data_IF_236969157881
#
_entry.id   IF_236969157881
#
_cell.length_a   1.000
_cell.length_b   1.000
_cell.length_c   1.000
_cell.angle_alpha   90.00
_cell.angle_beta   90.00
_cell.angle_gamma   90.00
#
_symmetry.space_group_name_H-M   'P 1'
#
loop_
_entity.id
_entity.type
_entity.pdbx_description
1 polymer ?
#
# COMPACT_ATOMS: atom_id res chain seq x y z
N UNK A 1 -0.01 -0.79 -4.48
CA UNK A 1 -0.42 -1.02 -5.27
C UNK A 1 -1.90 -1.79 -4.44
N UNK A 2 -1.64 -3.43 -4.18
CA UNK A 2 -2.81 -4.32 -3.55
C UNK A 2 -2.99 -3.94 -1.89
N UNK A 3 -1.96 -3.78 -1.42
CA UNK A 3 -2.02 -2.96 0.13
C UNK A 3 -2.67 -1.73 0.44
N UNK A 4 -2.60 -0.85 -0.71
CA UNK A 4 -3.23 0.16 -0.71
C UNK A 4 -5.07 0.22 -0.94
N UNK A 5 -5.31 -0.90 -1.89
CA UNK A 5 -6.35 -1.07 -1.96
C UNK A 5 -7.09 -2.03 -1.26
N UNK A 6 -6.65 -2.75 -0.33
CA UNK A 6 -7.03 -3.28 1.11
C UNK A 6 -7.48 -2.15 2.04
N UNK A 7 -6.59 -1.53 2.32
CA UNK A 7 -7.02 -0.64 3.03
C UNK A 7 -8.06 0.75 2.70
N UNK A 8 -8.22 1.11 1.13
CA UNK A 8 -9.48 1.24 0.77
C UNK A 8 -11.12 0.49 1.34
N UNK A 9 -10.83 -0.78 0.72
CA UNK A 9 -12.18 -1.67 1.06
C UNK A 9 -12.23 -1.71 2.31
N UNK A 10 -11.87 -1.73 3.21
CA UNK A 10 -11.57 -1.76 4.54
C UNK A 10 -12.41 -0.77 4.91
N UNK A 11 -12.07 0.88 4.70
CA UNK A 11 -13.05 2.03 4.36
C UNK A 11 -14.41 1.76 4.04
N UNK A 12 -14.14 1.53 3.18
CA UNK A 12 -16.30 1.28 2.02
C UNK A 12 -16.61 0.38 3.07
N UNK A 13 -16.04 -0.82 3.87
CA UNK A 13 -16.27 -1.99 4.30
C UNK A 13 -17.21 -1.38 5.74
N UNK A 14 -15.95 -0.41 6.56
CA UNK A 14 -16.99 0.58 7.72
C UNK A 14 -18.17 1.69 6.92
N UNK A 15 -18.62 1.79 6.06
CA UNK A 15 -19.49 2.59 5.58
C UNK A 15 -19.03 4.13 5.29
N UNK A 16 -17.56 4.01 4.83
CA UNK A 16 -17.07 5.50 4.88
C UNK A 16 -16.61 5.37 3.48
N UNK A 17 -17.00 6.72 3.26
CA UNK A 17 -16.31 7.05 1.83
C UNK A 17 -14.44 7.00 1.65
N UNK A 18 -14.13 6.30 0.58
CA UNK A 18 -12.94 6.38 0.26
C UNK A 18 -12.29 6.21 -0.91
N UNK A 19 -11.18 7.11 -1.59
CA UNK A 19 -10.94 7.67 -2.73
C UNK A 19 -9.61 6.88 -2.31
N UNK A 20 -9.42 6.30 -3.67
CA UNK A 20 -8.26 5.93 -4.00
C UNK A 20 -7.51 6.21 -4.92
N UNK A 21 -6.15 6.98 -4.98
CA UNK A 21 -5.51 7.43 -5.91
C UNK A 21 -4.07 6.47 -6.47
N UNK A 22 -3.61 5.94 -7.51
CA UNK A 22 -2.60 5.52 -8.13
C UNK A 22 -2.52 6.42 -9.61
N UNK A 23 -1.03 6.06 -9.65
CA UNK A 23 -0.29 6.62 -10.98
C UNK A 23 1.20 6.39 -11.12
N UNK A 24 1.74 6.71 -12.37
CA UNK A 24 2.74 6.88 -12.77
C UNK A 24 3.84 7.92 -12.64
N UNK A 25 5.09 7.98 -12.21
CA UNK A 25 5.72 8.89 -12.49
C UNK A 25 6.89 8.73 -13.70
N UNK A 26 6.46 9.94 -14.88
CA UNK A 26 7.05 9.39 -15.79
C UNK A 26 8.55 10.12 -16.52
N UNK A 27 8.84 11.29 -15.40
CA UNK A 27 9.74 12.32 -15.64
C UNK A 27 11.29 11.82 -15.38
N UNK A 28 12.02 12.95 -15.83
CA UNK A 28 13.22 12.48 -14.94
C UNK A 28 14.39 12.03 -16.30
N UNK A 29 15.74 11.63 -15.46
CA UNK A 29 16.53 10.89 -16.38
C UNK A 29 16.65 9.55 -16.77
N UNK A 30 16.19 8.68 -15.82
CA UNK A 30 16.09 7.22 -15.67
C UNK A 30 15.24 7.24 -17.05
N UNK A 31 13.88 7.86 -17.18
CA UNK A 31 12.72 7.56 -18.30
C UNK A 31 13.80 8.12 -19.56
N UNK A 32 14.36 9.26 -19.76
CA UNK A 32 14.59 9.69 -20.77
C UNK A 32 15.73 9.09 -21.24
N UNK A 33 16.91 8.34 -20.67
CA UNK A 33 17.91 7.36 -20.87
C UNK A 33 17.28 5.86 -21.41
N UNK A 34 16.04 5.62 -20.90
CA UNK A 34 15.44 4.14 -20.85
C UNK A 34 14.42 4.40 -22.34
N UNK A 35 13.80 5.21 -22.54
CA UNK A 35 13.43 5.95 -23.90
C UNK A 35 14.56 5.72 -25.12
N UNK A 36 15.58 6.90 -24.84
CA UNK A 36 16.95 6.62 -25.51
C UNK A 36 17.49 5.43 -25.95
N UNK A 37 17.45 4.51 -25.06
CA UNK A 37 17.82 2.70 -25.41
C UNK A 37 16.60 1.93 -25.96
N UNK A 38 15.66 2.28 -25.98
CA UNK A 38 14.83 2.02 -26.78
C UNK A 38 14.17 2.46 -28.18
N UNK A 39 15.03 3.11 -28.52
CA UNK A 39 15.16 4.05 -29.48
C UNK A 39 13.41 4.76 -29.99
N UNK A 40 12.79 5.17 -28.76
CA UNK A 40 11.20 5.64 -28.96
C UNK A 40 11.34 7.29 -28.30
N UNK A 41 10.57 8.22 -28.79
CA UNK A 41 10.44 9.53 -28.11
C UNK A 41 9.89 8.88 -26.56
N UNK A 42 9.93 9.92 -25.49
CA UNK A 42 10.02 9.59 -24.02
C UNK A 42 8.33 9.80 -24.06
N UNK A 43 7.66 10.42 -24.84
CA UNK A 43 6.03 10.61 -24.47
C UNK A 43 5.59 9.31 -24.70
N UNK A 44 5.65 9.02 -26.44
CA UNK A 44 5.71 7.48 -26.31
C UNK A 44 5.75 6.21 -25.50
N UNK A 45 6.85 6.06 -24.97
CA UNK A 45 7.46 5.38 -23.88
C UNK A 45 6.86 5.46 -22.88
N UNK A 46 6.11 6.68 -21.79
CA UNK A 46 5.51 6.42 -20.80
C UNK A 46 4.06 6.54 -21.32
N UNK A 47 3.31 6.79 -22.51
CA UNK A 47 1.82 5.88 -22.81
C UNK A 47 1.85 4.72 -22.88
N UNK A 48 3.04 4.35 -23.73
CA UNK A 48 3.01 2.41 -23.20
C UNK A 48 2.77 1.91 -21.79
N UNK A 49 3.97 2.71 -21.23
CA UNK A 49 4.33 2.35 -19.77
C UNK A 49 3.07 2.06 -19.19
N UNK A 50 2.34 3.56 -19.49
CA UNK A 50 1.02 3.90 -18.42
C UNK A 50 0.08 2.92 -18.57
N UNK A 51 -0.43 2.53 -20.17
CA UNK A 51 -1.26 1.22 -20.16
C UNK A 51 -1.09 0.23 -19.30
N UNK A 52 0.00 -0.24 -19.79
CA UNK A 52 0.65 -1.59 -18.91
C UNK A 52 -0.11 -1.07 -17.49
N UNK A 53 0.62 -0.45 -16.71
CA UNK A 53 0.13 0.15 -15.12
C UNK A 53 -1.15 -0.16 -15.44
N UNK A 54 -2.12 0.82 -16.15
CA UNK A 54 -3.53 0.77 -15.65
C UNK A 54 -3.94 -0.94 -16.13
N UNK A 55 -3.73 -1.30 -17.11
CA UNK A 55 -3.76 -2.74 -17.18
C UNK A 55 -3.65 -3.92 -16.07
N UNK A 56 -2.18 -3.53 -15.41
CA UNK A 56 -2.53 -4.29 -14.32
C UNK A 56 -3.13 -4.11 -12.73
N UNK A 57 -3.59 -2.84 -12.73
CA UNK A 57 -4.67 -2.41 -11.46
C UNK A 57 -6.05 -3.42 -12.17
N UNK A 58 -6.61 -3.00 -13.35
CA UNK A 58 -7.40 -4.16 -14.07
C UNK A 58 -7.27 -5.62 -13.27
N UNK A 59 -5.99 -6.09 -13.98
CA UNK A 59 -6.17 -7.33 -13.43
C UNK A 59 -6.31 -7.62 -12.41
N UNK A 60 -5.12 -7.24 -11.51
CA UNK A 60 -4.76 -7.10 -10.03
C UNK A 60 -6.53 -6.80 -9.16
N UNK A 61 -7.36 -6.71 -10.12
CA UNK A 61 -8.80 -6.26 -9.01
C UNK A 61 -8.66 -5.20 -8.44
N UNK A 62 -7.32 -3.82 -9.07
CA UNK A 62 -7.67 -2.96 -8.15
C UNK A 62 -9.04 -1.98 -8.00
N UNK A 63 -9.63 -1.00 -7.09
CA UNK A 63 -11.04 -0.11 -6.79
C UNK A 63 -10.01 1.13 -6.58
N UNK A 64 -9.54 1.37 -7.86
CA UNK A 64 -9.01 2.87 -7.67
C UNK A 64 -9.79 3.73 -8.23
N UNK A 65 -9.67 5.10 -8.16
CA UNK A 65 -10.68 6.11 -8.81
C UNK A 65 -10.18 7.23 -9.23
N UNK A 66 -8.74 7.19 -9.04
CA UNK A 66 -8.07 7.95 -10.08
C UNK A 66 -6.51 7.06 -10.39
N UNK A 67 -6.31 7.72 -11.40
CA UNK A 67 -4.37 7.51 -12.43
C UNK A 67 -3.82 8.59 -12.32
N UNK A 68 -3.14 8.59 -12.08
CA UNK A 68 -2.52 9.99 -12.57
C UNK A 68 -0.90 9.88 -12.89
N UNK A 69 -0.98 10.84 -14.24
CA UNK A 69 0.30 10.55 -14.80
C UNK A 69 0.69 11.91 -14.45
N UNK A 70 2.15 11.92 -14.36
CA UNK A 70 2.99 13.26 -14.17
C UNK A 70 3.18 14.08 -15.13
N UNK A 71 2.93 13.28 -16.96
CA UNK A 71 3.03 14.12 -17.72
C UNK A 71 1.60 14.46 -18.14
N UNK A 72 0.42 14.22 -17.58
CA UNK A 72 -0.81 15.00 -17.75
C UNK A 72 -0.53 16.58 -17.26
N UNK A 73 -1.47 17.11 -18.26
CA UNK A 73 -1.34 18.46 -18.32
C UNK A 73 -1.85 19.30 -16.91
N UNK A 74 -2.48 18.39 -16.42
CA UNK A 74 -3.34 19.13 -14.88
C UNK A 74 -2.57 19.08 -13.79
N UNK A 75 -1.32 18.31 -13.45
CA UNK A 75 0.00 17.93 -13.37
C UNK A 75 0.95 19.09 -13.55
N UNK A 76 1.17 19.05 -14.65
CA UNK A 76 1.83 20.19 -15.65
C UNK A 76 1.59 21.55 -14.97
N UNK A 77 0.51 21.95 -15.03
CA UNK A 77 0.25 23.31 -14.06
C UNK A 77 0.04 23.34 -12.53
N UNK A 78 -0.10 22.18 -12.03
CA UNK A 78 -0.24 22.26 -10.57
C UNK A 78 1.27 22.49 -10.06
N UNK A 79 2.48 21.50 -10.45
CA UNK A 79 3.85 22.14 -10.30
C UNK A 79 3.96 23.01 -10.53
N UNK A 80 4.03 23.88 -11.76
CA UNK A 80 4.75 25.27 -12.07
C UNK A 80 3.78 25.96 -11.15
N UNK A 81 2.24 25.98 -10.75
CA UNK A 81 2.10 26.97 -9.92
C UNK A 81 2.98 26.78 -8.59
N UNK A 82 3.18 25.49 -7.90
CA UNK A 82 3.68 24.76 -6.35
C UNK A 82 5.01 26.00 -6.90
N UNK A 83 5.50 25.51 -7.80
CA UNK A 83 7.14 26.43 -8.12
C UNK A 83 7.17 27.62 -7.77
N UNK A 84 5.86 28.17 -8.28
CA UNK A 84 5.74 29.87 -8.70
C UNK A 84 5.80 30.25 -7.16
N UNK A 85 4.86 29.99 -6.33
CA UNK A 85 4.29 30.13 -5.16
C UNK A 85 5.41 29.49 -4.17
N UNK A 86 6.49 28.78 -3.65
CA UNK A 86 7.49 28.40 -3.29
C UNK A 86 8.50 29.81 -3.71
N UNK A 87 8.49 30.31 -4.91
CA UNK A 87 9.48 31.18 -5.54
C UNK A 87 9.11 32.93 -4.94
N UNK A 88 7.93 32.93 -5.00
CA UNK A 88 7.52 34.06 -4.56
C UNK A 88 7.22 34.29 -2.86
N UNK A 89 7.10 32.64 -1.69
CA UNK A 89 7.58 32.65 -0.88
C UNK A 89 8.83 32.87 0.10
N UNK A 90 10.21 33.45 -1.33
CA UNK A 90 11.43 33.08 -0.78
C UNK A 90 11.75 31.30 -0.69
N UNK A 91 11.47 30.35 -0.76
CA UNK A 91 11.88 29.20 -0.85
C UNK A 91 12.68 28.47 -1.49
N UNK A 92 12.97 28.86 -2.78
CA UNK A 92 13.55 29.10 -3.72
C UNK A 92 14.51 29.80 -4.19
N UNK A 93 15.87 29.67 -4.38
CA UNK A 93 16.73 30.82 -4.78
C UNK A 93 17.84 29.76 -5.85
N UNK A 94 18.46 30.39 -6.56
CA UNK A 94 19.57 29.94 -7.69
C UNK A 94 20.75 30.37 -7.01
N UNK A 95 21.43 29.22 -7.50
CA UNK A 95 23.35 28.41 -6.99
C UNK A 95 23.46 27.77 -7.74
N UNK A 96 25.05 27.86 -7.37
CA UNK A 96 25.99 26.49 -8.43
C UNK A 96 25.95 25.84 -7.52
N UNK A 97 25.71 24.74 -7.66
CA UNK A 97 25.83 23.05 -6.97
C UNK A 97 26.84 22.56 -7.70
N UNK A 98 27.57 22.16 -6.34
CA UNK A 98 28.49 20.89 -6.85
C UNK A 98 28.67 19.93 -5.94
N UNK A 99 28.87 18.64 -6.32
CA UNK A 99 28.32 17.74 -5.45
C UNK A 99 28.02 16.42 -6.19
N UNK A 100 28.38 15.05 -5.54
CA UNK A 100 28.36 13.83 -6.10
C UNK A 100 26.82 13.19 -6.45
N UNK A 101 26.54 12.94 -7.48
CA UNK A 101 25.47 13.05 -8.08
C UNK A 101 25.00 11.57 -8.80
N UNK A 102 24.20 10.62 -8.38
CA UNK A 102 23.56 9.58 -8.55
C UNK A 102 22.78 9.72 -9.67
N UNK A 103 22.79 9.15 -11.19
CA UNK A 103 21.80 9.45 -11.88
C UNK A 103 20.57 8.22 -11.77
N UNK A 104 21.19 7.18 -11.07
CA UNK A 104 20.34 5.73 -10.81
C UNK A 104 19.46 6.36 -9.36
N UNK A 105 19.25 7.39 -8.51
CA UNK A 105 18.81 7.53 -7.52
C UNK A 105 18.33 9.33 -7.93
N UNK A 106 18.69 9.72 -9.11
CA UNK A 106 18.51 10.99 -9.16
C UNK A 106 18.26 11.96 -8.12
N UNK A 107 19.46 11.69 -7.25
CA UNK A 107 19.66 12.43 -6.23
C UNK A 107 21.41 12.80 -6.25
N UNK A 108 21.26 14.24 -5.24
CA UNK A 108 22.77 14.36 -4.78
C UNK A 108 22.96 14.01 -3.46
N UNK A 109 24.57 13.23 -3.04
CA UNK A 109 24.89 12.96 -2.12
C UNK A 109 26.01 14.33 -1.20
N UNK A 110 25.77 13.70 -0.32
CA UNK A 110 27.02 14.36 0.93
C UNK A 110 28.46 14.01 0.68
N UNK A 111 29.98 13.98 0.84
CA UNK A 111 30.78 13.23 0.66
C UNK A 111 30.72 12.16 1.29
N UNK A 112 30.73 12.66 2.45
CA UNK A 112 30.67 11.75 3.76
C UNK A 112 29.44 10.44 3.58
N UNK A 113 28.61 10.08 2.73
CA UNK A 113 27.89 9.23 1.98
C UNK A 113 28.67 8.54 0.89
N UNK A 114 29.85 8.88 0.41
CA UNK A 114 30.14 8.01 -0.54
C UNK A 114 31.13 7.44 0.01
N UNK A 115 31.46 6.10 -1.20
CA UNK A 115 33.02 4.87 -0.65
C UNK A 115 33.00 4.77 -1.94
N UNK A 116 34.51 3.88 -1.97
CA UNK A 116 34.94 4.05 -3.44
C UNK A 116 34.55 2.42 -3.69
N UNK A 117 34.26 1.93 -4.56
CA UNK A 117 33.97 0.18 -5.14
C UNK A 117 34.61 -0.32 -6.45
N UNK A 118 34.57 -1.35 -5.50
CA UNK A 118 35.42 -2.38 -7.03
C UNK A 118 33.92 -2.81 -7.62
N UNK A 119 34.29 -3.13 -9.25
CA UNK A 119 32.71 -4.00 -9.82
C UNK A 119 33.84 -5.16 -10.00
N UNK A 120 33.29 -6.66 -9.57
CA UNK A 120 34.07 -7.61 -9.52
C UNK A 120 33.73 -7.97 -10.49
N UNK A 121 33.12 -7.56 -11.57
CA UNK A 121 33.53 -8.54 -13.29
C UNK A 121 33.83 -7.87 -13.95
N UNK A 122 34.68 -6.80 -14.00
CA UNK A 122 35.10 -5.89 -14.71
C UNK A 122 36.93 -5.06 -14.21
N UNK A 123 36.56 -5.43 -12.63
CA UNK A 123 37.70 -4.67 -12.21
C UNK A 123 37.79 -3.21 -11.68
N UNK A 124 37.20 -2.31 -12.32
CA UNK A 124 36.74 -1.09 -12.41
C UNK A 124 36.38 -0.84 -11.03
N UNK A 125 37.62 0.69 -10.58
CA UNK A 125 36.79 0.85 -9.40
C UNK A 125 36.10 2.19 -9.54
N UNK A 126 35.05 2.79 -8.92
CA UNK A 126 34.44 3.86 -9.68
C UNK A 126 33.48 4.55 -7.83
N UNK A 127 33.32 4.99 -7.62
CA UNK A 127 32.69 6.09 -6.62
C UNK A 127 31.04 5.37 -6.78
N UNK A 128 30.70 5.30 -5.12
CA UNK A 128 29.24 4.82 -5.32
C UNK A 128 28.84 5.70 -4.09
N UNK A 129 27.65 5.42 -3.57
CA UNK A 129 26.54 5.74 -2.70
C UNK A 129 26.41 4.91 -1.04
N UNK A 130 27.17 5.07 -0.44
CA UNK A 130 26.53 4.05 0.48
C UNK A 130 25.93 3.08 0.94
N UNK A 131 24.30 4.16 0.77
CA UNK A 131 23.01 3.82 1.00
C UNK A 131 22.83 2.60 0.04
N UNK A 132 22.91 3.24 -1.24
CA UNK A 132 22.36 2.02 -2.34
C UNK A 132 23.56 1.38 -2.93
N UNK A 133 24.71 1.70 -2.77
CA UNK A 133 25.89 1.22 -3.64
C UNK A 133 25.80 1.53 -5.40
N UNK A 134 25.14 2.08 -5.99
CA UNK A 134 25.26 3.25 -7.21
C UNK A 134 26.03 4.00 -7.41
N UNK A 135 26.69 4.13 -8.41
CA UNK A 135 27.79 4.51 -9.11
C UNK A 135 27.13 6.64 -8.70
N UNK A 136 28.36 7.14 -8.70
CA UNK A 136 28.08 8.58 -8.02
C UNK A 136 28.92 9.13 -9.03
N UNK A 137 28.63 10.68 -9.82
CA UNK A 137 29.59 11.15 -10.47
C UNK A 137 30.33 12.77 -9.55
N UNK A 138 30.94 13.30 -10.04
CA UNK A 138 31.13 14.75 -9.47
C UNK A 138 30.54 15.70 -10.87
N UNK A 139 29.93 16.90 -10.06
CA UNK A 139 29.53 17.56 -11.17
C UNK A 139 28.98 18.81 -10.51
N UNK A 140 29.06 19.67 -11.16
CA UNK A 140 29.09 21.27 -10.90
C UNK A 140 28.49 21.73 -11.98
N UNK A 141 26.68 22.51 -11.32
CA UNK A 141 25.85 23.28 -12.32
C UNK A 141 25.00 24.02 -11.54
N UNK A 142 24.83 25.37 -12.30
CA UNK A 142 24.17 26.27 -11.80
C UNK A 142 22.21 25.42 -11.95
N UNK A 143 21.79 25.38 -10.61
CA UNK A 143 20.65 25.12 -10.28
C UNK A 143 19.73 26.15 -9.52
N UNK A 144 17.97 25.68 -9.06
CA UNK A 144 17.88 26.07 -8.11
C UNK A 144 17.90 25.18 -7.35
N UNK A 145 17.45 25.34 -5.85
CA UNK A 145 17.79 25.15 -4.43
C UNK A 145 16.38 25.55 -3.55
N UNK A 146 15.85 24.65 -3.12
CA UNK A 146 14.87 24.42 -2.46
C UNK A 146 15.33 24.84 -0.78
N UNK A 147 15.28 26.14 0.32
CA UNK A 147 15.59 26.09 1.51
C UNK A 147 14.96 25.09 2.18
N UNK A 148 15.26 24.07 2.24
CA UNK A 148 14.98 22.77 3.04
C UNK A 148 15.54 23.03 4.45
N UNK A 149 16.74 23.31 4.54
CA UNK A 149 17.30 23.34 5.89
C UNK A 149 16.93 24.58 7.02
N UNK A 150 15.76 25.91 6.02
CA UNK A 150 14.98 26.76 6.74
C UNK A 150 13.81 26.12 7.87
N UNK A 151 13.43 24.59 7.31
CA UNK A 151 12.37 24.29 7.33
C UNK A 151 12.21 22.71 9.19
N UNK A 152 13.72 23.07 9.05
CA UNK A 152 14.24 21.73 10.01
C UNK A 152 13.43 21.61 11.40
N UNK A 153 12.92 23.17 11.93
CA UNK A 153 12.65 22.98 13.59
C UNK A 153 11.12 23.25 12.98
N UNK A 154 10.47 23.20 11.79
CA UNK A 154 9.02 23.37 11.80
C UNK A 154 8.61 21.30 11.83
N UNK A 155 9.66 20.96 11.18
CA UNK A 155 9.83 19.41 10.27
C UNK A 155 9.68 18.92 12.20
N UNK A 156 10.40 19.16 12.78
CA UNK A 156 10.55 18.23 13.78
C UNK A 156 9.86 18.53 15.30
N UNK A 157 9.03 19.84 15.19
CA UNK A 157 7.71 20.03 16.11
C UNK A 157 6.69 19.63 15.55
N UNK A 158 6.65 19.18 14.35
CA UNK A 158 5.10 18.50 13.62
C UNK A 158 5.53 16.63 13.95
N UNK A 159 6.86 16.18 14.23
CA UNK A 159 6.74 15.14 14.63
C UNK A 159 6.61 14.62 16.24
N UNK A 160 6.96 15.79 16.67
CA UNK A 160 6.98 15.62 18.23
C UNK A 160 4.97 15.73 18.04
N UNK A 161 4.27 16.43 17.72
CA UNK A 161 2.93 16.56 17.44
C UNK A 161 2.54 15.91 17.09
N UNK A 162 2.85 14.52 16.34
CA UNK A 162 2.21 13.60 14.96
C UNK A 162 3.32 12.54 15.25
N UNK A 163 3.57 11.86 16.28
CA UNK A 163 4.16 10.25 16.70
C UNK A 163 4.11 9.66 15.83
N UNK A 164 3.00 9.33 15.11
CA UNK A 164 2.48 8.67 14.48
C UNK A 164 2.19 8.73 12.74
N UNK A 165 2.83 9.69 12.99
CA UNK A 165 2.96 10.59 11.17
C UNK A 165 3.41 9.47 9.85
N UNK A 166 4.34 8.87 10.66
CA UNK A 166 5.24 7.58 9.64
C UNK A 166 5.13 6.43 10.41
N UNK A 167 4.01 5.21 10.28
CA UNK A 167 4.41 3.73 10.00
C UNK A 167 5.10 2.61 9.13
N UNK A 168 6.12 2.28 10.32
CA UNK A 168 6.43 1.52 11.37
C UNK A 168 6.96 3.06 11.70
N UNK A 169 6.98 2.41 13.45
CA UNK A 169 7.26 3.46 13.91
C UNK A 169 9.39 3.55 14.05
N UNK A 170 9.91 2.37 13.83
CA UNK A 170 10.84 2.56 13.08
C UNK A 170 11.63 3.44 11.95
N UNK A 171 10.77 3.61 10.82
CA UNK A 171 11.04 4.82 10.43
C UNK A 171 10.68 6.12 10.90
N UNK A 172 9.43 5.97 11.57
CA UNK A 172 9.57 7.32 12.16
C UNK A 172 10.65 8.04 12.75
N UNK A 173 11.57 6.66 13.88
CA UNK A 173 12.48 7.02 14.22
C UNK A 173 13.67 7.51 13.17
N UNK A 174 14.20 6.58 12.13
CA UNK A 174 14.87 7.04 10.94
C UNK A 174 14.94 8.89 10.33
N UNK A 175 13.19 8.56 10.12
CA UNK A 175 12.97 10.49 9.94
C UNK A 175 13.36 11.28 10.91
N UNK A 176 13.02 11.29 11.94
CA UNK A 176 13.85 12.27 13.30
C UNK A 176 14.90 12.12 13.32
N UNK A 177 15.78 10.90 13.36
CA UNK A 177 17.20 11.49 13.42
C UNK A 177 17.53 12.03 12.38
N UNK A 178 17.43 11.61 10.99
CA UNK A 178 17.86 12.41 9.77
C UNK A 178 17.59 13.77 9.72
N UNK A 179 16.53 14.29 10.40
CA UNK A 179 16.65 15.72 10.41
C UNK A 179 16.87 16.43 11.58
N UNK A 180 17.50 15.57 12.45
CA UNK A 180 17.95 16.18 13.67
C UNK A 180 19.37 16.54 13.29
N UNK A 181 19.73 15.35 12.43
CA UNK A 181 21.74 15.15 12.23
C UNK A 181 21.85 16.37 11.31
N UNK A 182 20.95 17.18 10.79
CA UNK A 182 20.72 18.18 9.93
C UNK A 182 20.05 18.22 8.33
N UNK A 183 19.69 18.84 7.76
CA UNK A 183 18.88 19.24 6.32
C UNK A 183 20.11 20.33 5.72
N UNK A 184 20.65 19.72 4.72
CA UNK A 184 20.93 20.84 3.43
C UNK A 184 19.78 21.01 2.24
N UNK A 185 19.98 22.35 1.52
CA UNK A 185 18.99 23.00 0.68
C UNK A 185 19.17 21.95 -0.46
N UNK A 186 18.17 21.87 -0.78
CA UNK A 186 17.62 20.61 -1.83
C UNK A 186 18.15 21.32 -3.28
N UNK A 187 18.53 20.54 -3.95
CA UNK A 187 19.28 20.80 -5.48
C UNK A 187 17.42 20.84 -6.16
N UNK A 188 16.57 21.25 -6.92
CA UNK A 188 15.35 21.39 -7.49
C UNK A 188 15.23 21.40 -8.75
N UNK A 189 16.37 21.72 -9.44
CA UNK A 189 16.36 21.91 -10.94
C UNK A 189 17.65 21.27 -11.67
N UNK A 190 17.53 20.95 -12.69
CA UNK A 190 18.75 20.46 -13.95
C UNK A 190 18.52 21.45 -14.55
N UNK A 191 19.85 21.24 -15.48
CA UNK A 191 20.00 22.08 -16.72
C UNK A 191 19.05 21.61 -17.91
N UNK A 192 18.60 21.54 -18.94
CA UNK A 192 18.01 20.92 -20.05
C UNK A 192 19.03 20.11 -20.76
N UNK A 193 20.03 20.67 -21.02
CA UNK A 193 21.21 19.99 -21.66
C UNK A 193 21.45 18.57 -21.10
N UNK A 194 21.11 18.39 -20.29
CA UNK A 194 21.50 17.30 -19.18
C UNK A 194 20.35 16.50 -19.10
N UNK A 195 19.14 17.16 -18.21
CA UNK A 195 17.67 16.58 -18.65
C UNK A 195 16.24 17.36 -19.19
N UNK A 196 16.29 17.13 -20.56
CA UNK A 196 15.54 17.57 -21.27
C UNK A 196 13.78 17.34 -21.13
N UNK A 197 14.01 15.92 -20.36
CA UNK A 197 12.34 15.30 -20.52
C UNK A 197 11.80 15.52 -19.07
N UNK A 198 11.01 16.62 -19.01
CA UNK A 198 10.85 17.09 -17.41
C UNK A 198 9.57 18.16 -17.53
N UNK A 199 9.53 18.75 -16.41
CA UNK A 199 8.55 19.82 -16.17
C UNK A 199 9.36 21.15 -16.26
N UNK A 200 9.28 22.28 -16.98
CA UNK A 200 10.34 23.12 -17.42
C UNK A 200 9.82 24.13 -16.77
N UNK A 201 11.23 24.83 -15.85
CA UNK A 201 10.73 25.72 -14.68
C UNK A 201 10.35 27.25 -15.68
N UNK A 202 9.14 28.01 -14.87
CA UNK A 202 8.58 28.63 -15.33
C UNK A 202 10.00 30.14 -15.30
N UNK A 203 9.25 30.93 -16.10
CA UNK A 203 10.35 31.73 -16.22
C UNK A 203 11.74 31.79 -16.67
N UNK A 204 12.07 30.18 -17.31
CA UNK A 204 13.45 29.88 -17.00
C UNK A 204 13.56 28.54 -17.72
N UNK A 205 13.69 28.56 -19.39
CA UNK A 205 13.34 28.16 -20.45
C UNK A 205 14.98 26.82 -20.46
N UNK A 206 15.77 27.08 -19.28
CA UNK A 206 17.20 26.58 -19.96
C UNK A 206 17.49 25.36 -18.36
N UNK A 207 15.72 25.59 -17.58
CA UNK A 207 16.05 24.94 -16.65
C UNK A 207 15.00 23.71 -16.83
N UNK A 208 15.00 22.88 -16.14
CA UNK A 208 14.19 21.50 -15.78
C UNK A 208 13.59 20.96 -14.61
N UNK A 209 12.53 21.37 -14.19
CA UNK A 209 12.04 20.94 -12.42
C UNK A 209 12.76 19.53 -12.11
N UNK A 210 13.41 19.30 -10.99
CA UNK A 210 13.95 18.05 -10.59
C UNK A 210 12.73 17.42 -10.15
N UNK A 211 12.58 15.97 -10.41
CA UNK A 211 11.88 15.28 -11.14
C UNK A 211 11.16 14.76 -9.28
N UNK A 212 11.64 14.71 -8.01
CA UNK A 212 11.00 14.39 -7.20
C UNK A 212 10.45 16.04 -6.58
N UNK A 213 10.18 16.76 -7.36
CA UNK A 213 9.45 17.95 -6.45
C UNK A 213 8.40 17.77 -7.50
N UNK A 214 8.23 17.14 -8.87
CA UNK A 214 7.39 17.17 -9.62
C UNK A 214 6.75 15.81 -9.05
N UNK A 215 7.25 14.63 -8.83
CA UNK A 215 6.63 13.24 -8.82
C UNK A 215 5.77 13.60 -7.47
N UNK A 216 6.34 14.41 -6.60
CA UNK A 216 5.65 14.69 -5.49
C UNK A 216 4.72 15.52 -5.05
N UNK A 217 4.25 16.65 -6.25
CA UNK A 217 3.03 17.10 -6.26
C UNK A 217 1.74 16.37 -6.99
N UNK A 218 1.95 15.14 -7.16
CA UNK A 218 0.84 14.52 -7.84
C UNK A 218 -0.20 13.98 -6.40
N UNK A 219 0.07 13.86 -5.66
CA UNK A 219 -0.29 13.50 -4.44
C UNK A 219 -1.86 14.57 -4.13
N UNK A 220 -1.43 15.80 -4.55
CA UNK A 220 -2.70 16.82 -4.67
C UNK A 220 -2.97 16.75 -5.82
N UNK A 221 -2.71 16.90 -6.97
CA UNK A 221 -2.66 17.50 -8.08
C UNK A 221 -4.49 16.46 -8.72
N UNK A 222 -4.20 15.52 -8.57
CA UNK A 222 -6.01 14.66 -8.73
C UNK A 222 -7.13 15.30 -7.64
N UNK A 223 -6.85 15.79 -6.10
CA UNK A 223 -7.71 16.67 -5.04
C UNK A 223 -7.62 17.79 -6.18
N UNK A 224 -7.91 18.29 -7.37
CA UNK A 224 -8.03 19.83 -7.84
C UNK A 224 -7.11 20.89 -7.40
N UNK A 225 -5.74 20.54 -6.79
CA UNK A 225 -4.47 21.68 -6.72
C UNK A 225 -4.43 22.50 -7.93
N UNK A 226 -4.21 23.64 -8.03
CA UNK A 226 -4.80 24.72 -6.90
C UNK A 226 -6.32 24.70 -6.15
N UNK A 227 -5.95 25.23 -5.42
CA UNK A 227 -7.31 24.56 -4.84
C UNK A 227 -8.02 26.29 -4.84
N UNK A 228 -9.02 26.53 -4.43
CA UNK A 228 -9.88 28.02 -3.49
C UNK A 228 -8.81 27.94 -2.27
N UNK A 229 -8.69 29.13 -1.95
CA UNK A 229 -8.56 29.03 -0.57
C UNK A 229 -9.81 28.05 0.47
N UNK A 230 -9.08 27.62 1.62
CA UNK A 230 -10.43 26.61 2.00
C UNK A 230 -10.98 25.84 1.37
N UNK A 231 -10.81 25.67 0.40
CA UNK A 231 -11.55 23.98 -0.10
C UNK A 231 -10.78 22.94 -0.68
N UNK A 232 -9.82 22.49 -0.05
CA UNK A 232 -9.06 21.54 0.04
C UNK A 232 -9.60 20.29 0.95
N UNK A 233 -10.35 20.64 1.93
CA UNK A 233 -10.72 19.71 2.58
C UNK A 233 -12.48 19.43 1.64
N UNK A 234 -13.04 19.93 1.48
CA UNK A 234 -13.98 19.68 -0.05
C UNK A 234 -13.59 18.50 -1.50
N UNK A 235 -11.79 18.54 -1.46
CA UNK A 235 -11.18 18.01 -2.14
C UNK A 235 -10.88 16.84 -2.18
N UNK A 236 -11.00 16.16 -1.26
CA UNK A 236 -10.54 15.09 -0.51
C UNK A 236 -9.11 14.94 0.23
N UNK A 237 -8.80 16.36 0.09
CA UNK A 237 -7.07 16.79 1.38
C UNK A 237 -7.01 17.35 2.48
N UNK A 238 -6.31 16.47 3.52
CA UNK A 238 -5.45 16.03 3.47
C UNK A 238 -5.51 14.21 3.19
N UNK A 239 -4.52 14.12 2.57
CA UNK A 239 -4.90 12.51 2.46
C UNK A 239 -5.02 11.42 3.75
N UNK A 240 -5.78 10.83 4.02
CA UNK A 240 -5.37 9.81 5.21
C UNK A 240 -4.55 9.39 5.29
N UNK A 241 -3.86 8.60 4.01
CA UNK A 241 -2.97 7.77 4.14
C UNK A 241 -2.20 7.62 3.06
N UNK A 242 -0.89 7.91 3.09
CA UNK A 242 -0.27 7.70 1.67
C UNK A 242 0.70 6.23 1.66
N UNK A 243 0.73 5.49 0.97
CA UNK A 243 1.49 3.78 0.94
C UNK A 243 2.61 4.14 0.00
N UNK A 244 3.72 3.87 0.81
CA UNK A 244 5.17 3.75 -0.13
C UNK A 244 6.02 3.20 0.39
N UNK A 245 7.09 2.54 -0.27
CA UNK A 245 8.03 1.87 -0.68
C UNK A 245 8.90 2.13 0.60
N UNK A 246 9.92 1.60 1.19
CA UNK A 246 10.87 1.93 2.25
C UNK A 246 12.09 2.56 1.90
N UNK A 247 12.64 2.56 0.60
CA UNK A 247 13.45 3.16 -0.26
C UNK A 247 13.11 4.53 -0.70
N UNK A 248 12.18 5.03 -0.78
CA UNK A 248 11.75 6.53 -0.88
C UNK A 248 11.23 6.97 0.46
N UNK A 249 11.10 6.95 1.88
CA UNK A 249 11.08 7.48 2.87
C UNK A 249 11.17 8.93 2.89
N UNK A 250 12.58 8.98 2.96
CA UNK A 250 13.44 10.49 2.67
C UNK A 250 12.82 11.41 1.72
N UNK A 251 11.97 10.89 0.72
CA UNK A 251 11.30 12.20 -0.28
C UNK A 251 10.12 12.21 0.53
N UNK A 252 9.98 11.54 1.07
CA UNK A 252 7.87 11.27 1.46
C UNK A 252 8.17 11.98 2.54
N UNK A 253 8.83 11.08 3.48
CA UNK A 253 8.42 12.00 5.05
C UNK A 253 9.42 12.98 5.27
N UNK A 254 10.48 13.89 4.41
CA UNK A 254 11.25 15.03 4.64
C UNK A 254 10.65 16.23 4.20
N UNK A 255 11.27 15.88 2.40
CA UNK A 255 11.08 16.44 1.31
C UNK A 255 9.23 16.90 1.63
N UNK A 256 8.77 16.14 0.98
CA UNK A 256 7.48 16.55 1.02
C UNK A 256 6.33 17.22 1.48
N UNK A 257 6.54 16.87 3.43
CA UNK A 257 6.54 17.27 4.19
C UNK A 257 6.92 19.21 4.19
N UNK A 258 8.02 19.16 4.26
CA UNK A 258 8.77 20.31 3.59
C UNK A 258 8.28 21.40 2.71
N UNK A 259 7.36 20.87 1.30
CA UNK A 259 7.40 21.62 0.52
C UNK A 259 5.94 21.77 0.59
N UNK A 260 4.96 20.81 1.05
CA UNK A 260 3.62 21.71 2.15
C UNK A 260 3.66 22.43 3.16
N UNK A 261 4.36 22.89 3.64
CA UNK A 261 4.62 23.50 4.65
C UNK A 261 4.99 24.76 4.33
N UNK A 262 6.60 24.89 3.53
CA UNK A 262 6.76 26.09 2.38
C UNK A 262 5.42 26.59 1.79
N UNK A 263 4.34 25.71 0.86
CA UNK A 263 3.45 26.27 0.43
C UNK A 263 2.23 26.33 1.45
N UNK A 264 2.42 26.25 3.17
CA UNK A 264 1.43 26.72 3.53
C UNK A 264 0.24 25.67 3.72
N UNK A 265 -0.12 24.71 3.00
CA UNK A 265 -1.08 22.91 2.49
C UNK A 265 -0.85 22.73 3.89
N UNK A 266 -1.98 21.73 4.21
CA UNK A 266 -1.71 20.96 5.30
C UNK A 266 -1.32 19.72 4.68
N UNK A 267 -0.88 18.96 5.78
CA UNK A 267 -0.03 17.86 5.26
C UNK A 267 -0.82 16.49 5.36
N UNK A 268 -0.37 15.20 5.07
CA UNK A 268 -1.03 13.92 4.87
C UNK A 268 -1.39 13.42 6.35
N UNK A 269 -2.39 12.71 7.17
CA UNK A 269 -2.36 12.64 8.41
C UNK A 269 -1.62 11.51 8.85
N UNK A 270 -1.29 10.28 7.50
CA UNK A 270 -0.04 9.18 8.09
C UNK A 270 0.49 8.87 6.61
N UNK A 271 1.66 8.51 6.63
CA UNK A 271 2.54 7.83 5.62
C UNK A 271 2.87 6.15 6.14
N UNK A 272 2.38 5.28 5.32
CA UNK A 272 2.86 4.09 6.14
C UNK A 272 3.94 3.20 4.74
N UNK A 273 5.25 2.99 5.48
CA UNK A 273 6.07 2.37 4.47
C UNK A 273 6.17 1.10 4.46
N UNK A 274 5.94 0.53 3.78
CA UNK A 274 6.14 -0.80 3.28
C UNK A 274 7.54 -2.03 3.36
N UNK A 275 8.31 -2.34 3.55
CA UNK A 275 9.34 -3.08 3.10
C UNK A 275 9.11 -3.98 1.78
N UNK A 276 9.88 -4.09 1.35
CA UNK A 276 10.16 -5.09 -0.24
C UNK A 276 9.96 -6.41 -0.18
N UNK A 277 9.75 -6.79 -1.35
CA UNK A 277 9.36 -8.35 -1.84
C UNK A 277 10.78 -8.25 -2.59
N UNK A 278 11.30 -9.68 -1.98
CA UNK A 278 12.82 -9.90 -2.38
C UNK A 278 12.95 -11.33 -3.13
N UNK A 279 13.79 -11.46 -4.04
CA UNK A 279 13.90 -13.29 -4.68
C UNK A 279 15.26 -13.79 -4.14
N UNK A 280 14.58 -15.18 -3.28
CA UNK A 280 16.13 -15.67 -2.88
C UNK A 280 16.79 -14.78 -2.07
N UNK A 281 16.12 -14.01 -1.19
CA UNK A 281 16.55 -13.09 -0.26
C UNK A 281 17.41 -11.54 -0.79
N UNK A 282 17.06 -11.38 -2.35
CA UNK A 282 17.90 -10.63 -3.02
C UNK A 282 16.64 -9.48 -3.45
N UNK A 283 16.81 -8.51 -3.76
CA UNK A 283 16.27 -7.43 -3.98
C UNK A 283 15.90 -7.64 -5.49
N UNK A 284 14.56 -7.07 -5.80
CA UNK A 284 14.06 -7.49 -7.50
C UNK A 284 15.01 -6.39 -8.09
N UNK A 285 15.63 -6.94 -9.16
CA UNK A 285 16.03 -5.57 -9.97
C UNK A 285 16.08 -6.14 -11.71
N UNK A 286 15.44 -4.92 -12.46
CA UNK A 286 15.68 -5.32 -13.68
C UNK A 286 17.40 -5.76 -14.64
N UNK A 287 17.80 -4.69 -13.69
CA UNK A 287 19.56 -5.02 -14.54
C UNK A 287 20.02 -6.69 -13.99
N UNK A 288 19.62 -7.23 -12.69
CA UNK A 288 19.79 -8.92 -12.52
C UNK A 288 19.30 -9.92 -13.02
N UNK A 289 17.58 -9.19 -13.59
CA UNK A 289 16.94 -10.19 -14.08
C UNK A 289 15.83 -10.96 -13.46
N UNK A 290 16.21 -10.87 -12.01
CA UNK A 290 15.34 -11.32 -10.88
C UNK A 290 13.75 -10.90 -10.60
N UNK A 291 13.36 -10.33 -11.74
CA UNK A 291 11.98 -9.83 -11.75
C UNK A 291 11.09 -10.70 -11.92
N UNK A 292 10.09 -10.63 -11.02
CA UNK A 292 8.55 -11.57 -10.99
C UNK A 292 7.71 -10.54 -12.54
N UNK A 293 7.07 -11.30 -13.33
CA UNK A 293 6.01 -10.60 -13.70
C UNK A 293 4.97 -10.75 -13.15
N UNK A 294 4.51 -9.58 -12.27
CA UNK A 294 3.05 -9.63 -11.92
C UNK A 294 1.84 -10.55 -12.96
N UNK A 295 1.57 -10.44 -14.65
CA UNK A 295 0.76 -10.42 -15.08
C UNK A 295 0.81 -12.61 -15.18
N UNK A 296 2.15 -13.04 -15.37
CA UNK A 296 2.52 -14.08 -14.97
C UNK A 296 2.24 -14.59 -14.05
N UNK A 297 2.03 -13.95 -12.29
CA UNK A 297 1.82 -14.61 -11.43
C UNK A 297 0.18 -14.41 -11.14
N UNK A 298 -0.42 -13.64 -11.39
CA UNK A 298 -2.14 -13.81 -12.01
C UNK A 298 -2.41 -14.70 -12.69
N UNK A 299 -1.84 -15.00 -14.03
CA UNK A 299 -2.45 -15.81 -14.47
C UNK A 299 -2.10 -17.13 -14.14
N UNK A 300 -1.20 -17.53 -13.47
CA UNK A 300 -0.50 -18.99 -13.35
C UNK A 300 -1.37 -18.71 -11.55
N UNK A 301 -1.61 -18.14 -11.09
CA UNK A 301 -2.01 -18.61 -9.81
C UNK A 301 -3.44 -18.05 -9.13
N UNK A 302 -3.91 -16.90 -9.97
CA UNK A 302 -5.30 -16.36 -10.31
C UNK A 302 -5.35 -15.29 -9.30
N UNK A 303 -6.23 -14.01 -9.30
CA UNK A 303 -5.85 -13.04 -8.45
C UNK A 303 -6.12 -13.18 -7.39
N UNK A 304 -7.17 -13.84 -6.88
CA UNK A 304 -7.48 -13.97 -5.38
C UNK A 304 -6.77 -14.19 -4.68
N UNK A 305 -5.73 -15.49 -5.24
CA UNK A 305 -4.91 -15.79 -4.06
C UNK A 305 -3.23 -15.40 -4.48
N UNK A 306 -3.00 -14.48 -5.44
CA UNK A 306 -2.10 -13.51 -5.23
C UNK A 306 -2.86 -12.44 -4.44
N UNK A 307 -3.40 -11.39 -4.30
CA UNK A 307 -3.99 -10.77 -2.87
C UNK A 307 -3.76 -11.05 -1.68
N UNK A 308 -4.41 -12.43 -1.74
CA UNK A 308 -4.02 -12.84 -0.65
C UNK A 308 -2.96 -13.64 -0.22
N UNK A 309 -2.02 -14.23 -0.93
CA UNK A 309 -0.80 -14.27 -0.60
C UNK A 309 0.02 -12.76 -0.56
N UNK A 310 0.05 -11.90 -1.16
CA UNK A 310 0.52 -10.34 -1.03
C UNK A 310 0.29 -9.58 0.45
N UNK A 311 -1.14 -10.05 0.73
CA UNK A 311 -1.49 -9.62 1.91
C UNK A 311 -1.40 -10.19 3.49
N UNK A 312 -0.85 -11.66 3.16
CA UNK A 312 -0.46 -12.51 4.23
C UNK A 312 0.56 -12.11 5.11
N UNK A 313 1.49 -12.60 3.92
CA UNK A 313 3.35 -13.15 3.76
C UNK A 313 4.28 -11.33 2.91
N UNK A 314 3.16 -10.18 2.92
CA UNK A 314 4.11 -9.39 2.59
C UNK A 314 4.26 -8.74 3.82
N UNK A 315 5.60 -8.16 4.48
CA UNK A 315 6.01 -7.17 5.66
C UNK A 315 5.99 -5.30 5.23
N UNK A 316 5.31 -5.06 6.60
CA UNK A 316 5.32 -3.81 6.65
C UNK A 316 7.02 -3.24 7.18
N UNK A 317 7.39 -3.72 8.00
CA UNK A 317 8.98 -3.64 8.88
C UNK A 317 9.56 -4.66 7.96
N UNK A 318 9.81 -5.75 7.84
CA UNK A 318 10.59 -6.24 7.42
C UNK A 318 10.21 -7.09 5.80
N UNK A 319 11.49 -7.49 5.07
CA UNK A 319 11.45 -8.19 3.81
C UNK A 319 10.95 -9.15 3.60
N UNK A 320 9.72 -9.30 2.72
CA UNK A 320 9.35 -10.78 2.54
C UNK A 320 9.67 -11.35 1.33
N UNK A 321 10.02 -13.00 1.56
CA UNK A 321 10.59 -13.23 -0.04
C UNK A 321 9.73 -13.95 -0.86
N UNK A 322 9.65 -13.83 -1.97
CA UNK A 322 8.92 -14.12 -3.35
C UNK A 322 9.30 -15.72 -3.54
N UNK A 323 7.66 -16.86 -3.26
CA UNK A 323 8.30 -18.21 -4.02
C UNK A 323 6.80 -18.32 -4.24
N UNK A 324 7.15 -19.20 -5.23
CA UNK A 324 5.81 -19.91 -5.55
C UNK A 324 5.43 -21.20 -4.50
N UNK A 325 6.17 -21.33 -4.02
CA UNK A 325 6.09 -22.79 -3.03
C UNK A 325 5.42 -22.30 -2.14
N UNK A 326 5.59 -20.74 -1.49
CA UNK A 326 4.30 -20.21 -0.49
C UNK A 326 2.72 -19.43 -1.09
N UNK A 327 3.50 -19.31 -2.18
CA UNK A 327 1.71 -19.01 -2.68
C UNK A 327 0.74 -19.93 -2.85
N UNK A 328 1.76 -21.26 -3.72
CA UNK A 328 0.84 -22.83 -3.36
C UNK A 328 0.57 -22.90 -2.06
N UNK A 329 1.32 -23.34 -1.18
CA UNK A 329 1.08 -23.01 0.33
C UNK A 329 0.01 -22.67 1.03
N UNK A 330 0.02 -21.31 0.53
CA UNK A 330 -1.27 -20.24 0.92
C UNK A 330 -2.40 -20.12 0.14
N UNK A 331 -2.70 -21.04 -0.82
CA UNK A 331 -3.63 -21.70 -1.54
C UNK A 331 -4.18 -22.56 -0.78
N UNK A 332 -3.43 -23.38 -0.79
CA UNK A 332 -3.93 -24.88 0.00
C UNK A 332 -4.60 -25.09 1.11
N UNK A 333 -3.62 -24.56 1.95
CA UNK A 333 -3.91 -24.25 3.45
C UNK A 333 -5.05 -22.77 3.84
N UNK A 334 -4.80 -21.44 3.17
CA UNK A 334 -5.50 -20.60 3.64
C UNK A 334 -7.28 -20.74 2.93
N UNK A 335 -6.53 -20.58 1.48
CA UNK A 335 -8.23 -20.70 0.89
C UNK A 335 -8.92 -21.70 0.55
N UNK A 336 -7.71 -22.42 0.08
CA UNK A 336 -8.75 -23.82 0.26
C UNK A 336 -9.37 -25.12 1.19
N UNK A 337 -8.45 -24.88 1.90
CA UNK A 337 -8.64 -26.05 3.06
C UNK A 337 -8.85 -25.40 4.50
N UNK A 338 -8.72 -23.88 4.49
CA UNK A 338 -9.31 -22.87 5.41
C UNK A 338 -10.63 -22.32 5.12
N UNK A 339 -11.00 -21.10 4.37
CA UNK A 339 -11.73 -20.53 4.14
C UNK A 339 -13.11 -21.24 2.82
N UNK A 340 -12.67 -21.85 1.92
CA UNK A 340 -13.10 -22.68 1.24
C UNK A 340 -13.81 -23.75 1.99
N UNK A 341 -12.91 -24.80 2.82
CA UNK A 341 -13.49 -26.01 3.73
C UNK A 341 -14.61 -25.52 4.15
N UNK A 342 -14.38 -24.20 5.26
CA UNK A 342 -15.63 -23.77 6.21
C UNK A 342 -16.79 -23.45 5.41
N UNK A 343 -16.81 -22.27 4.11
CA UNK A 343 -17.98 -22.45 3.36
C UNK A 343 -18.56 -23.34 2.82
N UNK A 344 -17.55 -24.59 2.48
CA UNK A 344 -18.25 -26.22 1.81
C UNK A 344 -19.28 -27.18 2.87
N UNK A 345 -18.43 -26.31 4.72
CA UNK A 345 -19.16 -26.79 5.52
C UNK A 345 -20.54 -26.72 6.25
N UNK A 346 -20.69 -25.34 5.69
CA UNK A 346 -21.70 -24.14 6.24
C UNK A 346 -22.82 -24.41 5.12
N UNK A 347 -22.31 -24.76 4.07
CA UNK A 347 -23.75 -24.43 2.71
C UNK A 347 -23.85 -25.94 2.27
N UNK A 348 -23.16 -27.04 1.90
CA UNK A 348 -23.62 -27.98 1.84
C UNK A 348 -23.52 -28.92 2.63
N UNK A 349 -24.14 -28.83 3.82
CA UNK A 349 -24.16 -30.37 4.94
C UNK A 349 -25.72 -30.73 4.61
N UNK A 350 -25.90 -31.92 4.54
CA UNK A 350 -26.99 -33.37 4.30
C UNK A 350 -27.84 -32.88 5.21
N UNK A 351 -27.21 -32.59 6.72
CA UNK A 351 -28.02 -32.68 7.94
C UNK A 351 -29.20 -31.21 7.98
N UNK A 352 -29.22 -30.11 7.52
CA UNK A 352 -29.37 -29.02 7.65
C UNK A 352 -29.40 -27.96 6.42
N UNK A 353 -30.23 -26.99 6.37
CA UNK A 353 -30.74 -26.31 5.60
C UNK A 353 -29.66 -24.83 5.56
N UNK A 354 -29.37 -23.69 4.73
CA UNK A 354 -28.83 -22.26 4.96
C UNK A 354 -30.24 -21.69 4.89
N UNK A 355 -31.15 -21.91 3.65
CA UNK A 355 -32.52 -21.31 3.33
C UNK A 355 -33.41 -21.24 4.18
N UNK A 356 -33.53 -22.62 5.12
CA UNK A 356 -34.47 -22.54 6.18
C UNK A 356 -34.05 -21.92 7.38
N UNK A 357 -32.76 -22.15 7.51
CA UNK A 357 -32.16 -21.48 8.61
C UNK A 357 -32.25 -19.73 8.72
N UNK A 358 -32.06 -19.41 7.55
CA UNK A 358 -32.66 -17.72 7.31
C UNK A 358 -33.97 -17.37 7.39
N UNK A 359 -34.55 -18.62 7.46
CA UNK A 359 -35.53 -18.14 7.01
C UNK A 359 -36.93 -17.78 8.52
N UNK A 360 -35.99 -19.04 9.38
CA UNK A 360 -36.39 -19.15 11.08
C UNK A 360 -36.00 -17.60 11.32
N UNK A 361 -34.29 -17.65 11.13
CA UNK A 361 -33.99 -16.18 11.53
C UNK A 361 -34.99 -14.73 11.38
N UNK A 362 -35.19 -14.88 9.66
CA UNK A 362 -36.37 -13.43 9.89
C UNK A 362 -37.63 -13.84 9.95
N UNK A 363 -38.25 -15.15 10.79
CA UNK A 363 -39.52 -14.94 11.52
C UNK A 363 -39.09 -14.74 12.76
N UNK A 364 -38.34 -14.45 13.75
CA UNK A 364 -37.94 -14.47 15.04
C UNK A 364 -38.45 -15.74 15.59
N UNK A 365 -38.51 -17.20 14.79
CA UNK A 365 -38.49 -18.24 15.55
C UNK A 365 -37.30 -19.15 16.28
N UNK A 366 -36.00 -18.06 15.85
CA UNK A 366 -34.88 -19.08 16.55
C UNK A 366 -34.84 -18.67 18.05
N UNK A 367 -34.63 -19.87 18.58
CA UNK A 367 -34.21 -20.33 19.96
C UNK A 367 -32.78 -18.71 20.56
N UNK A 368 -33.44 -18.80 22.07
CA UNK A 368 -32.74 -17.96 22.92
C UNK A 368 -31.27 -18.62 22.07
N UNK A 369 -30.08 -18.00 22.39
CA UNK A 369 -28.58 -18.53 22.04
C UNK A 369 -27.98 -19.23 23.45
N UNK A 370 -27.47 -20.81 23.17
CA UNK A 370 -26.96 -21.31 24.76
C UNK A 370 -26.10 -20.71 25.19
N UNK A 371 -25.35 -21.47 26.64
CA UNK A 371 -23.95 -20.80 26.45
C UNK A 371 -22.98 -20.47 25.53
N UNK A 372 -23.07 -21.75 24.49
CA UNK A 372 -21.98 -22.26 23.65
C UNK A 372 -22.00 -21.00 22.92
N UNK A 373 -23.01 -20.92 22.41
CA UNK A 373 -23.71 -19.54 21.21
C UNK A 373 -23.25 -18.31 21.61
N UNK A 374 -23.31 -17.90 22.84
CA UNK A 374 -23.05 -17.03 23.50
C UNK A 374 -21.31 -16.73 24.08
N UNK A 375 -20.76 -17.85 24.17
CA UNK A 375 -19.36 -17.39 23.88
C UNK A 375 -18.60 -17.41 22.49
N UNK A 376 -19.20 -17.89 21.36
CA UNK A 376 -18.71 -17.80 20.18
C UNK A 376 -19.19 -16.66 19.31
N UNK A 377 -20.06 -16.12 20.13
CA UNK A 377 -20.46 -14.87 19.55
C UNK A 377 -19.07 -13.91 20.39
N UNK A 378 -18.86 -14.06 21.57
CA UNK A 378 -17.84 -13.14 22.23
C UNK A 378 -16.41 -13.00 21.42
N UNK A 379 -16.43 -14.59 21.55
CA UNK A 379 -15.07 -14.67 20.06
C UNK A 379 -14.82 -13.69 18.91
N UNK A 380 -16.43 -13.57 18.48
CA UNK A 380 -16.51 -13.08 17.08
C UNK A 380 -16.24 -11.36 17.09
N UNK A 381 -16.88 -10.94 18.18
CA UNK A 381 -17.10 -9.92 18.64
C UNK A 381 -15.49 -8.76 18.80
N UNK A 382 -14.55 -9.77 19.69
CA UNK A 382 -13.16 -9.76 20.05
C UNK A 382 -12.93 -9.84 18.67
N UNK A 383 -12.60 -10.84 17.72
CA UNK A 383 -12.19 -10.75 16.83
C UNK A 383 -12.30 -9.41 15.89
N UNK A 384 -13.62 -9.21 15.48
CA UNK A 384 -13.92 -7.83 15.02
C UNK A 384 -13.02 -6.42 16.03
N UNK A 385 -12.57 -6.18 17.11
CA UNK A 385 -12.16 -5.41 17.56
C UNK A 385 -10.55 -5.54 17.29
N UNK A 386 -9.94 -7.19 17.57
CA UNK A 386 -9.38 -6.85 16.90
C UNK A 386 -8.56 -6.61 15.82
N UNK A 387 -9.28 -7.05 14.87
CA UNK A 387 -8.90 -6.78 13.54
C UNK A 387 -9.21 -5.36 13.17
N UNK A 388 -10.23 -4.66 13.52
CA UNK A 388 -9.99 -2.76 13.54
C UNK A 388 -9.01 -2.26 13.99
N UNK A 389 -8.42 -2.68 14.94
CA UNK A 389 -7.31 -1.99 16.08
C UNK A 389 -5.91 -2.37 15.11
N UNK A 390 -5.85 -3.79 14.15
CA UNK A 390 -5.00 -4.23 13.46
C UNK A 390 -4.83 -2.67 12.00
N UNK A 391 -5.91 -3.04 11.43
CA UNK A 391 -6.06 -1.81 9.97
C UNK A 391 -6.23 -0.07 10.73
N UNK A 392 -6.53 0.10 11.79
CA UNK A 392 -6.37 1.16 12.81
C UNK A 392 -4.67 1.70 12.69
N UNK A 393 -4.16 0.55 12.75
CA UNK A 393 -2.21 0.61 12.80
C UNK A 393 -1.63 0.45 11.54
N UNK A 394 -2.86 0.57 10.43
CA UNK A 394 -2.37 0.31 9.05
C UNK A 394 -2.00 -1.60 8.75
N UNK A 395 -1.97 -2.11 9.56
CA UNK A 395 -1.28 -3.79 9.51
C UNK A 395 -2.29 -4.68 8.50
N UNK A 396 -2.98 -4.73 7.80
CA UNK A 396 -3.87 -5.36 7.14
C UNK A 396 -3.42 -6.64 6.78
N UNK A 397 -2.13 -7.24 7.02
CA UNK A 397 -1.61 -8.32 7.17
C UNK A 397 -1.92 -8.99 8.76
N UNK A 398 -1.25 -8.58 9.40
CA UNK A 398 -1.67 -8.80 11.19
C UNK A 398 -3.48 -9.12 11.33
N UNK A 399 -4.36 -8.22 10.03
CA UNK A 399 -5.66 -8.21 10.51
C UNK A 399 -6.46 -9.37 9.72
N UNK A 400 -5.34 -10.07 8.92
CA UNK A 400 -5.62 -11.02 7.72
C UNK A 400 -5.50 -12.33 8.72
N UNK A 401 -4.32 -12.14 9.34
CA UNK A 401 -3.75 -13.87 10.52
C UNK A 401 -4.71 -14.27 11.62
N UNK A 402 -5.26 -13.10 12.52
CA UNK A 402 -6.57 -13.05 13.55
C UNK A 402 -7.45 -13.14 12.50
N UNK A 403 -8.14 -12.86 11.26
CA UNK A 403 -9.60 -13.25 10.65
C UNK A 403 -9.03 -14.90 10.34
N UNK A 404 -7.58 -15.47 9.94
CA UNK A 404 -7.40 -17.09 9.31
C UNK A 404 -7.55 -17.68 10.57
N UNK A 405 -7.03 -17.26 11.42
CA UNK A 405 -6.74 -18.13 12.91
C UNK A 405 -7.95 -18.66 13.68
N UNK A 406 -9.16 -17.66 13.42
CA UNK A 406 -10.54 -18.14 13.59
C UNK A 406 -10.81 -19.12 12.67
N UNK A 407 -10.79 -18.79 11.22
CA UNK A 407 -11.35 -19.61 10.46
C UNK A 407 -10.61 -20.82 10.24
N UNK A 408 -9.26 -21.11 10.82
CA UNK A 408 -8.85 -22.88 11.19
C UNK A 408 -9.81 -22.93 12.61
N UNK A 409 -9.58 -22.37 14.02
CA UNK A 409 -10.68 -22.72 14.81
C UNK A 409 -11.71 -23.08 14.87
N UNK A 410 -13.01 -22.57 13.87
CA UNK A 410 -13.71 -22.83 13.75
C UNK A 410 -13.89 -24.54 12.72
N UNK A 411 -12.99 -24.51 12.11
CA UNK A 411 -13.12 -25.63 11.51
C UNK A 411 -12.42 -26.96 11.68
N UNK A 412 -11.48 -26.74 12.78
CA UNK A 412 -11.04 -28.12 13.40
C UNK A 412 -11.25 -28.20 15.01
N UNK A 413 -12.04 -27.36 15.44
CA UNK A 413 -12.54 -27.14 17.12
C UNK A 413 -13.83 -26.77 16.80
N UNK A 414 -14.69 -26.53 16.34
CA UNK A 414 -16.20 -25.97 16.64
C UNK A 414 -17.20 -26.71 15.76
N UNK A 415 -16.64 -27.01 14.39
CA UNK A 415 -17.42 -27.48 13.45
C UNK A 415 -17.33 -28.80 13.74
N UNK A 416 -16.38 -30.14 13.82
CA UNK A 416 -16.82 -31.40 14.32
C UNK A 416 -17.74 -31.85 15.31
N UNK A 417 -16.96 -31.39 16.16
CA UNK A 417 -18.30 -31.82 17.62
C UNK A 417 -19.54 -31.91 16.89
N UNK A 418 -20.02 -30.76 16.47
CA UNK A 418 -21.39 -30.18 16.20
C UNK A 418 -21.50 -31.17 14.84
N UNK A 419 -21.10 -31.53 13.90
CA UNK A 419 -21.28 -32.57 12.96
C UNK A 419 -21.23 -34.04 13.23
N UNK A 420 -20.41 -34.45 14.48
CA UNK A 420 -20.67 -35.65 14.80
C UNK A 420 -22.10 -36.17 15.79
N UNK A 421 -22.25 -34.91 16.49
CA UNK A 421 -23.53 -34.41 17.07
C UNK A 421 -24.44 -34.84 16.53
N UNK A 422 -24.81 -34.38 15.39
CA UNK A 422 -26.00 -33.89 14.36
C UNK A 422 -26.25 -35.49 13.81
N UNK A 423 -24.57 -35.83 13.27
CA UNK A 423 -24.70 -37.83 12.29
C UNK A 423 -25.66 -38.53 13.51
N UNK A 424 -24.77 -38.45 14.70
CA UNK A 424 -25.68 -39.49 15.86
C UNK A 424 -27.10 -39.02 15.92
N UNK A 425 -27.34 -38.29 15.90
CA UNK A 425 -28.94 -37.82 15.98
C UNK A 425 -29.66 -38.11 15.01
N UNK A 426 -28.96 -38.14 13.32
CA UNK A 426 -29.97 -38.51 12.13
C UNK A 426 -29.72 -39.97 12.14
N UNK A 427 -28.93 -40.91 12.93
CA UNK A 427 -28.71 -42.40 12.65
C UNK A 427 -30.07 -42.79 14.05
N UNK A 428 -30.10 -42.15 15.17
CA UNK A 428 -31.21 -42.45 16.16
C UNK A 428 -32.47 -41.84 15.88
N UNK A 429 -32.84 -41.18 14.68
CA UNK A 429 -34.16 -40.85 14.54
C UNK A 429 -34.81 -41.83 13.32
N UNK A 430 -33.51 -42.66 12.72
CA UNK A 430 -34.34 -43.78 12.12
C UNK A 430 -34.52 -45.05 12.80
N UNK A 431 -34.84 -44.82 14.33
CA UNK A 431 -35.42 -45.47 15.30
C UNK A 431 -36.65 -44.78 16.44
N UNK A 432 -36.47 -43.70 16.38
CA UNK A 432 -37.77 -43.26 17.07
C UNK A 432 -38.97 -41.89 16.33
N UNK A 433 -39.92 -42.29 16.16
CA UNK A 433 -41.26 -41.15 16.07
C UNK A 433 -40.64 -40.36 17.32
N UNK A 434 -40.72 -39.78 17.11
CA UNK A 434 -41.55 -38.29 18.81
C UNK A 434 -40.85 -36.82 18.72
N UNK A 435 -41.84 -36.12 19.42
CA UNK A 435 -42.32 -34.70 19.01
C UNK A 435 -40.78 -33.91 19.75
N UNK A 436 -39.81 -34.19 20.17
CA UNK A 436 -39.09 -33.23 21.06
C UNK A 436 -37.77 -33.31 20.00
N UNK A 437 -37.94 -33.57 18.44
CA UNK A 437 -36.70 -33.17 17.57
C UNK A 437 -36.70 -31.93 16.96
N UNK A 438 -37.80 -31.29 17.07
CA UNK A 438 -38.10 -30.24 16.57
C UNK A 438 -37.05 -28.97 17.20
N UNK A 439 -37.19 -29.37 18.94
CA UNK A 439 -36.44 -28.02 19.22
C UNK A 439 -35.11 -28.53 19.69
N UNK A 440 -34.19 -29.95 19.47
CA UNK A 440 -33.08 -29.60 19.38
C UNK A 440 -32.76 -28.97 18.22
N UNK A 441 -33.23 -29.58 16.95
CA UNK A 441 -33.01 -28.87 15.79
C UNK A 441 -32.92 -27.46 15.33
N UNK A 442 -33.87 -26.78 16.22
CA UNK A 442 -33.86 -25.55 16.32
C UNK A 442 -32.69 -24.59 16.91
N UNK A 443 -32.27 -25.25 17.82
CA UNK A 443 -30.75 -25.35 18.49
C UNK A 443 -29.72 -24.90 18.28
N UNK A 444 -29.42 -26.17 17.25
CA UNK A 444 -28.16 -26.40 16.78
C UNK A 444 -28.11 -25.62 15.52
N UNK A 445 -29.25 -25.55 14.69
CA UNK A 445 -29.21 -24.40 13.84
C UNK A 445 -28.99 -22.83 14.18
N UNK A 446 -29.94 -22.40 15.57
CA UNK A 446 -29.57 -21.12 16.03
C UNK A 446 -28.13 -21.09 15.98
N UNK A 447 -27.09 -22.01 16.81
CA UNK A 447 -25.91 -21.81 17.14
C UNK A 447 -24.87 -21.48 15.72
N UNK A 448 -25.36 -21.96 14.38
CA UNK A 448 -25.12 -21.95 13.33
C UNK A 448 -24.99 -20.98 12.48
N UNK A 449 -26.35 -20.21 12.78
CA UNK A 449 -26.81 -19.22 12.15
C UNK A 449 -25.91 -17.90 12.60
N UNK A 450 -25.65 -18.06 14.02
CA UNK A 450 -25.18 -17.05 14.62
C UNK A 450 -23.81 -17.02 14.29
N UNK A 451 -22.84 -17.94 14.08
CA UNK A 451 -21.50 -18.49 13.54
C UNK A 451 -21.17 -17.94 11.95
N UNK A 452 -22.41 -18.18 11.02
CA UNK A 452 -22.18 -18.17 9.54
C UNK A 452 -22.55 -16.33 9.78
N UNK A 453 -23.67 -15.98 9.68
CA UNK A 453 -23.94 -14.28 10.06
C UNK A 453 -22.67 -13.54 9.99
N UNK A 454 -22.16 -14.09 11.43
CA UNK A 454 -20.77 -13.52 11.71
C UNK A 454 -19.62 -13.60 10.48
N UNK A 455 -19.44 -14.71 10.24
CA UNK A 455 -18.78 -15.42 9.30
C UNK A 455 -18.40 -14.70 7.59
N UNK A 456 -20.36 -15.06 7.67
CA UNK A 456 -20.78 -14.71 6.10
C UNK A 456 -20.49 -13.38 6.15
N UNK A 457 -20.69 -12.25 7.50
CA UNK A 457 -20.39 -10.73 7.21
C UNK A 457 -19.41 -10.13 6.95
N UNK A 458 -18.35 -10.62 7.46
CA UNK A 458 -16.67 -11.04 7.73
C UNK A 458 -16.37 -11.11 6.21
N UNK A 459 -16.67 -12.55 5.64
CA UNK A 459 -16.18 -12.86 4.01
C UNK A 459 -16.92 -12.01 3.12
N UNK A 460 -17.80 -11.75 3.13
CA UNK A 460 -18.98 -11.36 1.78
C UNK A 460 -18.24 -9.67 1.88
N UNK A 461 -17.93 -9.54 3.49
CA UNK A 461 -17.07 -8.31 3.36
C UNK A 461 -15.65 -8.08 3.13
N UNK A 462 -14.93 -9.35 2.82
CA UNK A 462 -13.25 -9.18 2.49
C UNK A 462 -13.56 -10.16 0.85
N UNK A 463 -14.36 -10.02 0.13
CA UNK A 463 -14.71 -10.93 -0.85
C UNK A 463 -15.57 -9.75 -1.70
N UNK A 464 -15.73 -8.93 -1.70
CA UNK A 464 -16.52 -7.45 -2.81
C UNK A 464 -15.32 -6.67 -2.80
#
# INVERSE_FOLDING_TARGET
MVLTDILKRWQVLQGREAILCTGTDEHGMKIQQAALRANTEPNEFCDRGAEIFKDLTVQAGLSNDHFVRTTDSDHKDAVQYAWGRLKERGYIYASKHEGWYCVSDETFYPESAIEKRLDPFTGRTFMASQETGKEVEWTSEPNYHFRLSALRDQLLQFYEENPTFVVPQTRMNDVKKWVKDGLEDLSISRPVSRLNWGIPVPDDETQTIYVWLDALINYITKSGYPWAPGSERNMGWPADVQVIGKDIVRFHCIYWPAFLLALDIPLPKQILTHAHWTLGHQKMAKSTGNVVSPFFAIERFGVDTMRYYLAHDGGISDDSDYGNQFIVERYKKGLQGGLGNLVSRLTRPKVWSVPKAVKLAATGELCEPNEDAVVQRKIIDELRDATSKSFASLDPGAALHQIMDLVYEVNFEILPPVQKFLLTISRQTNTFKSRNLGLWQKREICLMLHVFKALYITALRLSV
#
